data_IF_144400337104
#
_entry.id   IF_144400337104
#
_cell.length_a   1.000
_cell.length_b   1.000
_cell.length_c   1.000
_cell.angle_alpha   90.00
_cell.angle_beta   90.00
_cell.angle_gamma   90.00
#
_symmetry.space_group_name_H-M   'P 1'
#
loop_
_entity.id
_entity.type
_entity.pdbx_description
1 polymer ?
#
# COMPACT_ATOMS: atom_id res chain seq x y z
N UNK A 1 3.71 7.77 -11.52
CA UNK A 1 4.92 8.50 -11.82
C UNK A 1 5.31 9.68 -11.61
N UNK A 2 6.15 9.92 -11.60
CA UNK A 2 6.49 12.13 -11.40
C UNK A 2 4.87 12.19 -12.74
N UNK A 3 4.17 13.32 -12.03
CA UNK A 3 3.37 13.91 -12.94
C UNK A 3 3.64 14.30 -14.26
N UNK A 4 4.99 15.26 -14.55
CA UNK A 4 5.25 15.57 -15.68
C UNK A 4 5.99 14.31 -16.74
N UNK A 5 6.31 12.96 -16.27
CA UNK A 5 6.51 12.02 -16.60
C UNK A 5 5.34 11.27 -17.54
N UNK A 6 3.62 11.33 -16.51
CA UNK A 6 2.80 10.76 -17.49
C UNK A 6 2.05 11.75 -18.25
N UNK A 7 1.99 12.74 -18.55
CA UNK A 7 1.82 13.73 -19.05
C UNK A 7 2.80 14.39 -19.87
N UNK A 8 2.64 14.29 -21.41
CA UNK A 8 2.42 15.14 -22.14
C UNK A 8 2.13 16.16 -22.41
N UNK A 9 2.90 17.33 -22.03
CA UNK A 9 2.20 18.80 -22.11
C UNK A 9 0.89 19.23 -23.06
N UNK A 10 0.86 17.96 -24.07
CA UNK A 10 -0.89 17.58 -24.65
C UNK A 10 -2.01 17.03 -24.39
N UNK A 11 -1.38 16.11 -23.52
CA UNK A 11 -2.32 14.98 -23.05
C UNK A 11 -2.91 15.53 -21.65
N UNK A 12 -2.08 16.56 -21.15
CA UNK A 12 -2.63 17.32 -19.42
C UNK A 12 -4.20 18.37 -20.07
N UNK A 13 -4.07 18.90 -21.96
CA UNK A 13 -4.65 20.06 -22.15
C UNK A 13 -6.05 19.29 -22.49
N UNK A 14 -6.42 17.67 -23.18
CA UNK A 14 -7.01 16.96 -23.97
C UNK A 14 -8.64 17.12 -23.26
N UNK A 15 -9.75 17.69 -23.73
CA UNK A 15 -10.84 17.69 -23.57
C UNK A 15 -10.95 16.09 -22.77
N UNK A 16 -11.08 15.59 -21.68
CA UNK A 16 -11.99 14.86 -21.00
C UNK A 16 -10.44 13.38 -20.63
N UNK A 17 -9.47 13.99 -20.00
CA UNK A 17 -8.94 13.48 -19.14
C UNK A 17 -8.77 13.21 -18.39
N UNK A 18 -8.88 11.87 -17.95
CA UNK A 18 -9.44 11.54 -16.50
C UNK A 18 -8.06 10.59 -15.74
N UNK A 19 -7.21 10.83 -14.86
CA UNK A 19 -6.70 10.24 -13.93
C UNK A 19 -7.05 8.92 -13.66
N UNK A 20 -6.34 7.77 -14.04
CA UNK A 20 -6.31 6.63 -13.69
C UNK A 20 -6.87 6.20 -12.16
N UNK A 21 -8.24 5.80 -11.80
CA UNK A 21 -8.65 5.90 -10.30
C UNK A 21 -8.30 4.53 -10.20
N UNK A 22 -7.35 3.54 -10.74
CA UNK A 22 -6.92 2.38 -9.95
C UNK A 22 -6.08 2.22 -9.01
N UNK A 23 -6.23 2.18 -7.60
CA UNK A 23 -6.13 1.51 -6.83
C UNK A 23 -6.20 0.49 -5.74
N UNK A 24 -4.90 0.13 -4.85
CA UNK A 24 -5.38 -0.77 -3.95
C UNK A 24 -4.91 0.06 -2.83
N UNK A 25 -5.34 -0.71 -2.03
CA UNK A 25 -5.06 -0.32 -0.13
C UNK A 25 -4.18 -1.53 0.65
N UNK A 26 -2.89 -1.05 1.45
CA UNK A 26 -2.23 -1.65 1.83
C UNK A 26 -2.47 -1.91 3.75
N UNK A 27 -2.87 -2.62 3.96
CA UNK A 27 -2.50 -2.74 5.50
C UNK A 27 -1.13 -3.30 6.23
N UNK A 28 -0.39 -2.38 6.57
CA UNK A 28 1.30 -3.02 6.98
C UNK A 28 0.83 -2.97 8.69
N UNK A 29 1.06 -4.22 9.48
CA UNK A 29 2.29 -4.21 10.76
C UNK A 29 2.90 -5.06 11.37
N UNK A 30 3.77 -4.37 12.16
CA UNK A 30 4.75 -4.85 12.49
C UNK A 30 5.51 -4.50 14.40
N UNK A 31 6.04 -5.10 14.55
CA UNK A 31 6.31 -5.47 16.09
C UNK A 31 7.26 -4.05 16.73
N UNK A 32 7.44 -3.42 17.57
CA UNK A 32 8.77 -3.08 17.93
C UNK A 32 9.98 -3.05 17.95
N UNK A 33 10.32 -4.18 17.80
CA UNK A 33 12.17 -4.24 18.02
C UNK A 33 11.89 -4.62 16.15
N UNK A 34 11.11 -4.74 15.66
CA UNK A 34 11.16 -5.17 13.47
C UNK A 34 11.58 -6.46 13.51
N UNK A 35 11.27 -7.18 14.33
CA UNK A 35 11.64 -8.86 14.29
C UNK A 35 10.53 -9.90 13.74
N UNK A 36 9.38 -9.22 14.02
CA UNK A 36 7.94 -9.88 13.58
C UNK A 36 7.32 -8.46 12.83
N UNK A 37 7.24 -8.90 11.55
CA UNK A 37 6.39 -8.32 10.03
C UNK A 37 5.31 -9.10 9.85
N UNK A 38 3.73 -8.80 10.40
CA UNK A 38 2.91 -9.34 9.76
C UNK A 38 2.46 -9.62 8.76
N UNK A 39 2.09 -10.67 7.59
CA UNK A 39 1.76 -10.50 6.07
C UNK A 39 1.23 -9.38 6.05
N UNK A 40 1.72 -8.78 4.71
CA UNK A 40 0.75 -7.64 3.99
C UNK A 40 -0.88 -7.95 3.71
N UNK A 41 -1.70 -7.07 4.16
CA UNK A 41 -2.96 -7.38 3.88
C UNK A 41 -3.39 -6.16 2.69
N UNK A 42 -3.65 -6.84 1.42
CA UNK A 42 -3.90 -6.07 0.02
C UNK A 42 -5.08 -5.65 -0.36
N UNK A 43 -5.96 -4.56 -0.55
CA UNK A 43 -7.06 -4.60 -1.04
C UNK A 43 -7.45 -3.80 -2.23
N UNK A 44 -8.02 -4.78 -3.39
CA UNK A 44 -7.87 -4.27 -4.69
C UNK A 44 -9.50 -4.10 -4.72
N UNK A 45 -10.08 -3.50 -5.67
CA UNK A 45 -11.18 -3.10 -6.47
C UNK A 45 -12.07 -4.98 -6.72
N UNK A 46 -11.31 -5.40 -7.47
CA UNK A 46 -12.13 -6.79 -8.32
C UNK A 46 -12.17 -8.14 -7.30
N UNK A 47 -13.05 -8.79 -6.90
CA UNK A 47 -13.26 -10.00 -6.13
C UNK A 47 -12.27 -10.99 -6.80
N UNK A 48 -11.92 -11.45 -8.23
CA UNK A 48 -11.28 -12.49 -8.72
C UNK A 48 -10.24 -11.61 -10.12
N UNK A 49 -9.32 -10.31 -9.89
CA UNK A 49 -8.79 -9.88 -11.06
C UNK A 49 -8.36 -10.99 -12.23
N UNK A 50 -8.55 -10.63 -13.16
CA UNK A 50 -8.08 -11.12 -14.17
C UNK A 50 -6.63 -11.76 -14.26
N UNK A 51 -5.66 -11.32 -13.84
CA UNK A 51 -4.62 -11.74 -13.28
C UNK A 51 -4.44 -12.65 -12.53
N UNK A 52 -4.97 -13.22 -11.90
CA UNK A 52 -5.75 -14.64 -11.00
C UNK A 52 -5.62 -15.65 -11.39
N UNK A 53 -6.13 -15.79 -13.01
CA UNK A 53 -6.06 -16.35 -14.22
C UNK A 53 -5.30 -17.81 -13.16
N UNK A 54 -5.44 -19.09 -12.92
CA UNK A 54 -4.47 -19.70 -12.81
C UNK A 54 -4.06 -19.76 -11.69
N UNK A 55 -4.11 -18.80 -10.71
CA UNK A 55 -3.27 -18.70 -9.55
C UNK A 55 -3.74 -19.25 -8.30
N UNK A 56 -3.25 -20.07 -7.49
CA UNK A 56 -4.13 -19.95 -6.59
C UNK A 56 -3.68 -18.92 -5.21
N UNK A 57 -5.26 -17.97 -4.57
CA UNK A 57 -4.77 -17.13 -4.50
C UNK A 57 -4.34 -17.33 -3.04
N UNK A 58 -4.19 -18.05 -1.97
CA UNK A 58 -3.57 -18.47 -0.90
C UNK A 58 -1.97 -18.16 -1.07
N UNK A 59 -1.87 -18.77 -2.13
CA UNK A 59 -0.31 -18.95 -1.92
C UNK A 59 0.56 -17.52 -2.20
N UNK A 60 -0.35 -16.57 -2.54
CA UNK A 60 0.70 -14.92 -2.74
C UNK A 60 1.12 -14.82 -1.31
N UNK A 61 1.85 -13.48 -1.75
CA UNK A 61 2.79 -13.40 -0.44
C UNK A 61 2.16 -12.30 0.63
N UNK A 62 0.94 -12.18 0.37
CA UNK A 62 0.16 -11.04 0.71
C UNK A 62 -1.50 -12.06 1.27
N UNK A 63 -1.83 -11.40 2.19
CA UNK A 63 -3.51 -11.55 1.87
C UNK A 63 -4.16 -10.81 1.03
N UNK A 64 -5.41 -11.46 0.12
CA UNK A 64 -6.11 -10.28 -0.62
C UNK A 64 -7.09 -10.17 -0.07
N UNK A 65 -7.69 -9.23 -0.14
CA UNK A 65 -9.30 -8.82 -0.07
C UNK A 65 -9.78 -7.76 -1.09
N UNK A 66 -11.24 -7.89 -1.56
CA UNK A 66 -12.04 -7.00 -2.38
C UNK A 66 -12.87 -5.98 -1.75
N UNK A 67 -13.22 -4.71 -2.00
CA UNK A 67 -13.57 -3.33 -1.89
C UNK A 67 -13.84 -2.75 -2.97
N UNK A 68 -15.45 -2.39 -3.61
CA UNK A 68 -15.57 -1.99 -4.85
C UNK A 68 -14.43 -0.44 -4.96
N UNK A 69 -14.46 0.03 -3.92
CA UNK A 69 -13.22 1.70 -3.79
C UNK A 69 -12.11 1.62 -3.22
N UNK A 70 -11.73 0.03 -3.20
CA UNK A 70 -10.22 -0.71 -2.74
C UNK A 70 -9.63 0.30 -1.60
N UNK A 71 -10.94 0.61 -0.60
CA UNK A 71 -10.70 1.43 0.64
C UNK A 71 -10.58 0.41 1.56
N UNK A 72 -9.86 0.76 2.90
CA UNK A 72 -10.07 0.14 4.14
C UNK A 72 -11.68 0.42 4.58
N UNK A 73 -12.23 -0.69 5.33
CA UNK A 73 -13.62 -0.57 5.83
C UNK A 73 -13.43 -1.22 7.25
N UNK A 74 -14.27 -0.84 8.05
CA UNK A 74 -14.36 -1.35 9.82
C UNK A 74 -14.41 -2.91 9.48
N UNK A 75 -15.06 -3.90 8.80
CA UNK A 75 -15.17 -4.83 8.51
C UNK A 75 -14.13 -6.10 8.27
N UNK A 76 -13.54 -5.63 7.37
CA UNK A 76 -12.18 -5.83 6.67
C UNK A 76 -11.23 -5.86 7.79
N UNK A 77 -11.29 -4.85 8.18
CA UNK A 77 -10.10 -4.38 9.81
C UNK A 77 -10.45 -5.45 11.00
N UNK A 78 -11.85 -5.34 10.94
CA UNK A 78 -11.92 -6.69 12.37
C UNK A 78 -11.66 -7.61 11.75
N UNK A 79 -12.12 -8.26 10.90
CA UNK A 79 -11.93 -9.49 10.10
C UNK A 79 -10.33 -9.84 10.12
N UNK A 80 -9.71 -8.81 9.71
CA UNK A 80 -8.21 -8.63 9.78
C UNK A 80 -7.43 -9.13 11.32
N UNK A 81 -7.84 -8.68 12.41
CA UNK A 81 -8.05 -8.25 13.30
C UNK A 81 -7.84 -10.28 14.20
N UNK A 82 -9.16 -10.55 14.16
CA UNK A 82 -9.40 -11.51 15.15
C UNK A 82 -8.62 -12.71 13.79
N UNK A 83 -8.91 -12.64 12.44
CA UNK A 83 -8.47 -14.14 11.72
C UNK A 83 -6.92 -13.24 11.03
N UNK A 84 -6.31 -12.54 11.30
CA UNK A 84 -4.60 -11.96 10.87
C UNK A 84 -4.17 -11.58 12.29
N UNK A 85 -4.00 -10.98 13.03
CA UNK A 85 -3.74 -9.88 13.70
C UNK A 85 -3.22 -11.31 15.23
N UNK A 86 -4.55 -11.33 16.03
CA UNK A 86 -4.35 -12.25 16.34
C UNK A 86 -3.76 -13.81 16.92
N UNK A 87 -4.10 -14.43 15.90
CA UNK A 87 -3.67 -16.05 15.52
C UNK A 87 -2.06 -15.90 15.49
N UNK A 88 -1.80 -14.82 14.61
CA UNK A 88 -0.10 -14.81 14.31
C UNK A 88 0.57 -13.88 15.27
N UNK A 89 -0.15 -13.07 16.27
CA UNK A 89 0.60 -12.92 17.60
C UNK A 89 0.68 -13.78 18.71
N UNK A 90 -0.61 -14.25 18.73
CA UNK A 90 -0.44 -15.96 19.91
C UNK A 90 0.88 -17.17 19.04
N UNK A 91 0.65 -17.05 18.01
CA UNK A 91 1.61 -18.10 17.49
C UNK A 91 3.44 -17.74 17.60
N UNK A 92 3.21 -16.11 17.25
CA UNK A 92 4.82 -15.78 17.80
C UNK A 92 5.34 -15.68 19.27
N UNK A 93 3.77 -15.33 20.23
CA UNK A 93 4.56 -15.26 21.26
C UNK A 93 4.91 -16.51 22.16
N UNK A 94 3.82 -17.58 21.68
CA UNK A 94 4.35 -19.17 21.76
C UNK A 94 5.55 -19.62 21.24
N UNK A 95 6.17 -19.61 20.43
CA UNK A 95 7.12 -19.61 20.01
C UNK A 95 8.56 -18.65 21.10
N UNK A 96 8.19 -17.96 21.46
CA UNK A 96 9.68 -17.06 22.56
C UNK A 96 8.95 -17.21 23.29
N UNK A 97 8.53 -18.52 23.88
CA UNK A 97 7.51 -18.99 25.65
C UNK A 97 7.47 -17.74 25.93
N UNK A 98 6.30 -16.72 25.26
CA UNK A 98 5.65 -15.81 26.24
C UNK A 98 4.23 -16.15 26.44
N UNK A 99 3.41 -15.36 27.41
CA UNK A 99 2.39 -15.60 27.73
C UNK A 99 1.61 -14.91 26.33
N UNK A 100 0.26 -14.72 25.94
CA UNK A 100 -0.31 -14.38 24.88
C UNK A 100 -1.55 -13.06 25.54
N UNK A 101 -0.25 -11.47 25.56
CA UNK A 101 -0.68 -10.64 25.46
C UNK A 101 0.47 -9.65 24.49
N UNK A 102 -0.53 -9.11 24.04
CA UNK A 102 -0.39 -7.65 23.26
C UNK A 102 -0.89 -6.88 22.86
N UNK A 103 -0.25 -5.53 22.93
CA UNK A 103 -1.44 -4.40 22.35
C UNK A 103 -0.92 -4.12 20.47
N UNK A 104 -1.83 -3.93 19.86
CA UNK A 104 -2.31 -3.01 18.69
C UNK A 104 -1.94 -1.85 19.04
N UNK A 105 -0.58 -0.59 18.59
CA UNK A 105 -1.31 0.49 18.32
C UNK A 105 -1.90 0.95 17.02
N UNK A 106 -3.03 1.82 16.92
CA UNK A 106 -3.64 2.26 15.78
C UNK A 106 -3.85 3.27 15.61
N UNK A 107 -3.51 3.95 14.52
CA UNK A 107 -3.98 5.60 14.14
C UNK A 107 -5.22 5.87 14.52
N UNK A 108 -5.77 6.80 14.52
CA UNK A 108 -7.44 7.76 14.50
C UNK A 108 -7.47 7.74 13.10
N UNK A 109 -8.01 6.93 12.84
CA UNK A 109 -9.01 7.15 11.28
C UNK A 109 -10.70 5.90 11.51
N UNK A 110 -11.50 7.06 10.58
CA UNK A 110 -12.90 6.49 10.75
C UNK A 110 -13.14 4.99 10.13
N UNK A 111 -11.93 4.79 9.60
CA UNK A 111 -11.82 2.77 9.40
C UNK A 111 -12.14 1.97 10.07
N UNK A 112 -11.85 2.47 11.31
CA UNK A 112 -11.48 1.56 12.17
C UNK A 112 -12.94 1.05 13.25
N UNK A 113 -12.84 0.04 13.86
CA UNK A 113 -14.19 -0.96 14.46
C UNK A 113 -13.82 -0.27 15.77
N UNK A 114 -14.72 0.03 16.48
CA UNK A 114 -15.08 0.20 18.10
C UNK A 114 -14.20 -0.70 18.88
N UNK A 115 -13.30 0.15 20.00
CA UNK A 115 -12.22 -0.27 20.58
C UNK A 115 -12.68 -1.79 21.33
N UNK A 116 -13.67 -1.68 21.44
CA UNK A 116 -14.92 -3.13 22.06
C UNK A 116 -14.49 -4.39 21.28
N UNK A 117 -14.71 -3.69 20.42
CA UNK A 117 -15.06 -5.29 19.32
C UNK A 117 -13.24 -5.79 18.93
N UNK A 118 -12.44 -4.81 19.22
CA UNK A 118 -10.80 -5.17 19.08
C UNK A 118 -10.27 -5.63 19.99
N UNK A 119 -10.64 -6.84 20.85
CA UNK A 119 -9.98 -7.42 21.85
C UNK A 119 -10.27 -9.43 21.87
N UNK A 120 -9.30 -9.76 21.91
CA UNK A 120 -9.32 -11.45 22.24
C UNK A 120 -8.17 -11.76 23.49
N UNK A 121 -9.01 -11.94 24.68
CA UNK A 121 -8.38 -12.12 25.81
C UNK A 121 -7.02 -11.26 26.44
N UNK A 122 -6.38 -11.09 26.59
CA UNK A 122 -4.89 -10.32 26.64
C UNK A 122 -4.32 -9.63 25.27
N UNK A 123 -5.03 -9.48 24.45
CA UNK A 123 -4.50 -9.19 22.90
C UNK A 123 -5.70 -8.05 22.84
N UNK A 124 -5.30 -7.04 22.57
CA UNK A 124 -6.29 -5.53 22.51
C UNK A 124 -5.70 -4.86 21.45
N UNK A 125 -7.05 -3.85 20.67
CA UNK A 125 -6.02 -2.78 20.50
C UNK A 125 -5.99 -1.65 21.09
N UNK A 126 -5.36 -0.37 20.85
CA UNK A 126 -5.50 1.19 21.18
C UNK A 126 -5.26 1.67 19.96
N UNK A 127 -6.42 2.74 20.51
CA UNK A 127 -6.18 4.37 19.46
C UNK A 127 -5.13 5.12 20.07
N UNK A 128 -4.09 5.80 19.47
CA UNK A 128 -3.19 6.72 19.60
C UNK A 128 -4.20 8.20 19.86
N UNK A 129 -3.71 8.58 20.65
CA UNK A 129 -4.70 9.87 20.63
C UNK A 129 -4.48 11.39 19.62
N UNK A 130 -6.25 11.85 19.36
CA UNK A 130 -6.12 12.57 18.41
C UNK A 130 -5.03 13.59 18.57
N UNK A 131 -4.90 13.91 17.06
CA UNK A 131 -3.87 15.36 16.58
C UNK A 131 -2.43 15.43 17.15
N UNK A 132 -2.05 13.82 17.15
CA UNK A 132 -0.95 13.68 17.54
C UNK A 132 -0.27 12.35 17.22
N UNK A 133 -1.02 11.92 15.66
CA UNK A 133 -0.66 10.76 15.22
C UNK A 133 0.24 10.24 14.38
N UNK A 134 0.39 12.45 13.66
CA UNK A 134 1.50 12.49 12.92
C UNK A 134 2.80 12.70 13.41
N UNK A 135 3.22 12.73 14.49
CA UNK A 135 4.13 13.17 15.44
C UNK A 135 4.70 11.83 16.07
N UNK A 136 4.13 10.88 16.53
CA UNK A 136 3.86 9.47 17.43
C UNK A 136 3.82 8.35 16.44
N UNK A 137 2.99 8.54 15.28
CA UNK A 137 2.69 6.86 14.95
C UNK A 137 3.71 6.28 14.41
N UNK A 138 4.28 5.22 14.64
CA UNK A 138 5.74 4.90 14.08
C UNK A 138 5.32 4.39 12.76
N UNK A 139 4.47 3.77 12.47
CA UNK A 139 4.21 3.55 10.71
C UNK A 139 4.74 4.39 10.18
N UNK A 140 4.10 6.04 10.35
CA UNK A 140 3.77 7.26 9.31
C UNK A 140 5.01 8.32 9.43
N UNK A 141 5.83 7.31 10.48
CA UNK A 141 7.25 8.36 10.35
C UNK A 141 8.06 7.85 9.91
N UNK A 142 8.02 6.95 9.36
CA UNK A 142 9.73 6.09 8.37
C UNK A 142 9.60 4.56 7.96
N UNK A 143 8.36 3.75 8.68
CA UNK A 143 7.97 2.31 7.88
C UNK A 143 7.94 2.47 6.63
N UNK A 144 6.37 3.08 6.84
CA UNK A 144 5.82 3.16 5.63
C UNK A 144 6.33 4.04 4.26
N UNK A 145 6.89 5.08 4.71
CA UNK A 145 8.04 5.98 4.04
C UNK A 145 9.32 4.95 3.61
N UNK A 146 9.51 4.49 4.09
CA UNK A 146 11.11 3.59 3.61
C UNK A 146 10.24 2.13 2.60
N UNK A 147 9.23 1.77 2.84
CA UNK A 147 8.42 0.50 1.96
C UNK A 147 7.96 1.36 0.98
N UNK A 148 7.67 2.83 0.38
CA UNK A 148 7.04 3.07 -0.44
C UNK A 148 8.12 3.57 -1.47
N UNK A 149 9.59 3.71 -0.67
CA UNK A 149 10.81 4.12 -1.89
C UNK A 149 11.04 2.99 -2.39
N UNK A 150 11.20 1.85 -1.52
CA UNK A 150 11.75 0.58 -2.07
C UNK A 150 10.44 0.05 -2.97
N UNK A 151 9.04 -0.15 -3.03
CA UNK A 151 8.29 0.13 -4.08
C UNK A 151 8.45 0.72 -5.44
N UNK A 152 8.45 2.35 -4.92
CA UNK A 152 8.49 2.53 -5.47
C UNK A 152 10.16 2.30 -7.05
N UNK A 153 11.40 2.40 -6.22
CA UNK A 153 12.57 1.75 -7.01
C UNK A 153 11.74 0.85 -7.70
N UNK A 154 11.23 -0.57 -7.28
CA UNK A 154 10.84 -1.21 -7.94
C UNK A 154 9.93 -0.99 -9.26
N UNK A 155 9.02 -0.60 -9.27
CA UNK A 155 8.29 0.14 -9.77
C UNK A 155 9.29 0.71 -11.32
N UNK A 156 9.90 1.54 -11.01
CA UNK A 156 10.92 2.12 -11.94
C UNK A 156 11.40 1.09 -12.74
N UNK A 157 12.47 0.46 -11.74
CA UNK A 157 13.23 -0.65 -12.50
C UNK A 157 12.24 -1.71 -13.08
N UNK A 158 11.04 -1.79 -12.57
CA UNK A 158 10.27 -3.19 -13.71
C UNK A 158 9.73 -2.62 -15.10
N UNK A 159 9.78 -1.13 -15.04
CA UNK A 159 9.41 -0.21 -16.19
C UNK A 159 10.82 0.04 -17.11
N UNK A 160 11.71 -0.06 -16.67
CA UNK A 160 13.36 0.17 -17.29
C UNK A 160 13.12 -0.94 -18.18
N UNK A 161 12.92 -2.13 -17.41
CA UNK A 161 13.14 -3.41 -18.06
C UNK A 161 12.13 -4.04 -19.26
N UNK A 162 10.93 -2.96 -19.58
CA UNK A 162 10.29 -3.04 -20.56
C UNK A 162 11.13 -2.52 -21.93
N UNK A 163 10.78 -2.90 -23.05
CA UNK A 163 11.51 -2.57 -24.32
C UNK A 163 10.03 -1.29 -24.58
N UNK A 164 8.96 -0.91 -23.81
CA UNK A 164 8.02 -0.05 -24.54
C UNK A 164 8.16 1.46 -23.35
N UNK A 165 7.98 2.37 -24.10
CA UNK A 165 7.14 3.47 -23.85
C UNK A 165 7.03 3.28 -22.11
N UNK A 166 6.96 4.58 -21.32
CA UNK A 166 6.59 4.23 -20.21
C UNK A 166 5.08 4.28 -20.25
N UNK A 167 4.34 4.68 -21.27
CA UNK A 167 2.61 4.38 -21.63
C UNK A 167 2.38 2.85 -21.60
N UNK A 168 2.93 2.48 -22.37
CA UNK A 168 2.99 0.89 -22.74
C UNK A 168 3.30 -0.06 -21.47
N UNK A 169 4.35 0.15 -20.87
CA UNK A 169 4.37 -0.62 -20.04
C UNK A 169 4.05 -0.29 -18.34
N UNK A 170 3.57 0.46 -18.52
CA UNK A 170 2.39 0.83 -17.16
C UNK A 170 1.19 0.14 -17.86
N UNK A 171 0.80 0.23 -18.93
CA UNK A 171 -0.65 -0.50 -18.83
C UNK A 171 -0.33 -2.24 -18.97
N UNK A 172 0.78 -2.57 -18.98
CA UNK A 172 0.79 -3.93 -18.83
C UNK A 172 0.93 -4.39 -17.06
N UNK A 173 0.92 -3.13 -16.41
CA UNK A 173 1.78 -3.68 -14.80
C UNK A 173 -0.37 -4.00 -13.95
N UNK A 174 -0.30 -5.33 -13.97
CA UNK A 174 -1.37 -5.77 -13.22
C UNK A 174 -1.04 -5.89 -11.54
N UNK A 175 -2.40 -6.02 -10.77
CA UNK A 175 -2.32 -6.71 -9.58
C UNK A 175 -1.20 -7.63 -8.98
N UNK A 176 -1.14 -8.45 -10.24
CA UNK A 176 -0.08 -9.54 -8.92
C UNK A 176 1.25 -8.83 -9.19
N UNK A 177 1.42 -8.27 -10.43
CA UNK A 177 2.88 -7.20 -9.98
C UNK A 177 2.47 -6.86 -8.67
N UNK A 178 2.26 -5.60 -8.84
CA UNK A 178 1.47 -5.17 -7.58
C UNK A 178 2.33 -6.30 -6.61
N UNK A 179 1.29 -6.93 -6.11
CA UNK A 179 1.48 -8.23 -4.97
C UNK A 179 3.04 -8.04 -5.05
N UNK A 180 3.56 -9.06 -5.85
CA UNK A 180 4.68 -9.39 -5.66
C UNK A 180 5.72 -7.82 -5.26
N UNK A 181 5.73 -6.74 -6.07
CA UNK A 181 6.44 -5.96 -5.67
C UNK A 181 6.51 -5.32 -4.58
N UNK A 182 5.18 -5.42 -4.33
CA UNK A 182 5.00 -4.41 -2.63
C UNK A 182 5.60 -5.41 -1.07
N UNK A 183 5.43 -6.47 -1.48
CA UNK A 183 5.53 -7.85 -1.13
C UNK A 183 7.31 -7.83 -0.90
N UNK A 184 8.02 -7.52 -1.65
CA UNK A 184 9.46 -7.49 -1.72
C UNK A 184 9.67 -6.33 -1.38
N UNK A 185 8.89 -5.33 -1.43
CA UNK A 185 9.55 -3.73 -0.57
C UNK A 185 9.34 -3.49 0.19
N UNK A 186 8.18 -4.83 1.15
CA UNK A 186 7.92 -4.89 2.70
C UNK A 186 9.12 -5.43 3.50
N UNK A 187 9.69 -6.63 2.73
CA UNK A 187 11.00 -7.42 3.31
C UNK A 187 12.20 -6.25 3.64
N UNK A 188 12.31 -5.63 2.43
CA UNK A 188 13.29 -4.94 2.46
C UNK A 188 13.72 -3.51 3.37
N UNK A 189 12.46 -3.44 4.25
CA UNK A 189 12.44 -2.60 5.16
C UNK A 189 13.08 -3.11 6.89
N UNK A 190 14.47 -2.53 7.17
CA UNK A 190 14.78 -3.09 7.69
C UNK A 190 14.76 -3.07 9.28
N UNK A 191 14.88 -3.90 10.24
CA UNK A 191 14.05 -3.93 11.37
C UNK A 191 14.76 -2.74 12.74
N UNK A 192 16.79 -2.26 11.98
CA UNK A 192 16.97 -0.73 12.52
C UNK A 192 15.77 0.04 12.08
N UNK A 193 15.07 0.24 10.87
CA UNK A 193 14.35 1.63 10.67
C UNK A 193 13.24 1.75 11.52
N UNK A 194 12.46 0.52 11.45
CA UNK A 194 11.49 -0.35 12.65
C UNK A 194 12.03 0.69 13.96
N UNK A 195 12.86 0.12 14.89
CA UNK A 195 13.08 0.19 15.90
C UNK A 195 13.76 2.08 15.93
N UNK A 196 13.91 2.69 15.25
CA UNK A 196 13.81 3.88 14.93
C UNK A 196 12.26 4.45 15.21
N UNK A 197 11.66 4.17 14.22
CA UNK A 197 10.54 4.40 14.41
C UNK A 197 9.68 4.70 15.86
N UNK A 198 9.73 3.81 16.13
CA UNK A 198 9.37 3.21 18.22
C UNK A 198 10.23 3.96 18.49
N UNK A 199 11.15 4.55 18.63
CA UNK A 199 11.87 4.96 19.40
C UNK A 199 11.36 6.52 20.42
N UNK A 200 10.12 7.63 19.89
CA UNK A 200 10.05 7.86 20.33
C UNK A 200 8.29 7.75 21.68
N UNK A 201 7.85 6.53 21.01
CA UNK A 201 6.88 5.60 21.96
C UNK A 201 7.74 5.01 23.24
N UNK A 202 8.82 4.43 22.87
CA UNK A 202 9.24 3.35 24.17
C UNK A 202 10.16 4.14 24.91
N UNK A 203 10.79 5.21 24.44
CA UNK A 203 11.99 5.67 24.83
C UNK A 203 11.51 6.82 25.27
N UNK A 204 11.16 6.98 26.45
CA UNK A 204 11.50 7.99 27.29
C UNK A 204 12.57 7.49 28.51
N UNK A 205 12.98 6.25 28.45
CA UNK A 205 14.13 5.66 29.69
C UNK A 205 15.45 4.88 29.12
N UNK A 206 15.86 5.07 28.22
CA UNK A 206 17.21 4.19 27.48
C UNK A 206 18.37 5.38 26.69
N UNK A 207 19.28 5.47 26.99
CA UNK A 207 20.26 6.00 26.51
C UNK A 207 20.83 4.87 25.27
N UNK A 208 20.69 5.53 24.35
CA UNK A 208 21.94 5.12 23.14
C UNK A 208 22.85 4.24 22.61
N UNK A 209 23.13 3.10 21.79
CA UNK A 209 24.14 3.06 21.60
C UNK A 209 23.18 2.05 19.77
N UNK A 210 23.90 2.92 18.70
CA UNK A 210 24.18 1.70 17.55
C UNK A 210 24.41 2.77 16.45
N UNK A 211 25.72 3.15 16.36
CA UNK A 211 26.39 3.00 15.12
C UNK A 211 26.78 2.23 14.19
N UNK A 212 25.88 1.90 12.98
CA UNK A 212 26.05 1.04 11.88
C UNK A 212 25.74 1.89 10.90
N UNK A 213 26.39 1.72 9.90
CA UNK A 213 26.76 1.58 8.40
C UNK A 213 25.68 0.79 7.94
N UNK A 214 24.66 0.88 7.14
CA UNK A 214 23.99 -0.26 6.58
C UNK A 214 22.77 1.25 5.18
N UNK A 215 22.92 0.25 4.19
CA UNK A 215 22.35 0.84 3.17
C UNK A 215 20.73 1.29 3.17
N UNK A 216 20.24 2.44 3.56
CA UNK A 216 19.61 3.62 3.56
C UNK A 216 18.26 2.86 2.81
N UNK A 217 17.39 3.15 3.00
CA UNK A 217 15.75 3.35 1.65
C UNK A 217 16.65 4.17 0.57
N UNK A 218 16.32 3.85 -1.29
CA UNK A 218 16.14 4.23 -1.93
C UNK A 218 16.86 5.97 -1.75
N UNK A 219 17.57 6.71 -1.84
CA UNK A 219 17.31 8.34 -1.56
C UNK A 219 17.00 8.75 -2.94
N UNK A 220 16.62 10.15 -2.81
CA UNK A 220 16.16 10.82 -3.82
C UNK A 220 16.82 10.80 -4.95
N UNK A 221 18.26 11.18 -4.93
CA UNK A 221 19.06 10.82 -6.14
C UNK A 221 19.11 10.01 -6.44
N UNK A 222 19.57 8.22 -6.29
CA UNK A 222 19.41 7.07 -6.56
C UNK A 222 18.24 7.30 -7.61
N UNK A 223 17.08 7.34 -7.31
CA UNK A 223 15.41 7.81 -7.85
C UNK A 223 15.79 8.49 -9.01
N UNK A 224 16.00 9.38 -9.27
CA UNK A 224 16.25 10.52 -9.86
C UNK A 224 17.53 9.78 -10.83
N UNK A 225 18.39 9.13 -10.85
CA UNK A 225 18.87 8.61 -11.64
C UNK A 225 18.49 7.05 -12.43
N UNK A 226 17.57 6.70 -12.06
CA UNK A 226 16.79 5.70 -12.48
C UNK A 226 16.20 6.18 -13.33
N UNK A 227 15.00 7.12 -13.14
CA UNK A 227 13.81 7.48 -13.47
C UNK A 227 14.39 8.54 -14.76
N UNK A 228 15.80 9.33 -14.81
CA UNK A 228 16.15 9.87 -16.07
C UNK A 228 16.58 8.77 -17.46
N UNK A 229 17.04 7.52 -16.93
CA UNK A 229 16.93 6.18 -17.83
C UNK A 229 16.09 6.16 -18.16
N UNK A 230 14.28 6.10 -18.09
CA UNK A 230 13.37 5.53 -18.91
C UNK A 230 13.22 6.67 -19.83
N UNK A 231 13.05 5.76 -21.17
CA UNK A 231 12.41 6.49 -22.32
C UNK A 231 11.45 7.32 -22.26
N UNK A 232 11.69 8.44 -22.84
CA UNK A 232 10.27 9.74 -22.35
C UNK A 232 10.14 10.05 -20.66
N UNK A 233 11.40 10.17 -19.98
CA UNK A 233 11.62 10.81 -18.99
C UNK A 233 13.17 11.62 -18.55
N UNK A 234 13.28 12.23 -19.71
CA UNK A 234 14.46 13.03 -20.05
C UNK A 234 14.38 14.22 -19.28
N UNK A 235 13.42 14.90 -19.23
CA UNK A 235 13.21 15.98 -18.60
C UNK A 235 12.61 16.55 -17.17
N UNK A 236 12.27 14.93 -16.12
CA UNK A 236 12.07 15.02 -14.81
C UNK A 236 13.20 15.42 -14.33
N UNK A 237 12.39 16.55 -13.21
CA UNK A 237 13.19 18.21 -12.28
C UNK A 237 13.43 17.01 -11.29
N UNK A 238 14.23 17.51 -10.37
CA UNK A 238 13.94 16.72 -8.56
C UNK A 238 12.99 16.73 -7.66
N UNK A 239 12.33 18.36 -8.30
CA UNK A 239 10.97 18.88 -7.69
C UNK A 239 9.85 17.78 -8.21
N UNK A 240 10.18 17.17 -9.23
CA UNK A 240 9.12 15.84 -9.84
C UNK A 240 9.34 14.87 -9.11
N UNK A 241 10.15 14.23 -8.63
CA UNK A 241 10.77 12.99 -8.02
C UNK A 241 9.90 13.34 -6.29
N UNK A 242 10.24 14.68 -6.02
CA UNK A 242 9.96 15.42 -4.65
C UNK A 242 8.34 14.81 -3.93
N UNK A 243 7.75 15.68 -5.55
CA UNK A 243 5.85 15.49 -5.51
C UNK A 243 5.61 14.10 -5.70
N UNK A 244 6.30 13.44 -7.07
CA UNK A 244 5.53 11.75 -6.68
C UNK A 244 5.56 10.97 -5.29
N UNK A 245 7.11 11.61 -5.07
CA UNK A 245 6.93 10.56 -3.36
C UNK A 245 6.10 11.32 -2.63
N UNK A 246 5.46 12.29 -2.82
CA UNK A 246 4.25 13.02 -1.60
C UNK A 246 3.09 12.88 -1.69
N UNK A 247 2.76 12.36 -3.34
CA UNK A 247 1.10 12.49 -3.93
C UNK A 247 0.53 11.29 -3.15
N UNK A 248 1.25 10.21 -2.50
CA UNK A 248 0.19 9.46 -1.78
C UNK A 248 -0.31 9.98 -0.71
N UNK A 249 0.61 11.01 0.19
CA UNK A 249 0.03 11.15 1.63
C UNK A 249 -0.58 12.54 1.06
N UNK A 250 -1.04 12.73 0.20
CA UNK A 250 -2.48 14.06 -0.47
C UNK A 250 -4.01 13.00 -0.24
N UNK A 251 -3.90 11.79 -0.05
CA UNK A 251 -5.30 11.15 -0.35
C UNK A 251 -5.32 10.50 1.39
N UNK A 252 -5.86 10.81 1.78
CA UNK A 252 -6.51 10.03 2.84
C UNK A 252 -6.80 8.79 2.99
N UNK A 253 -6.17 8.23 4.08
CA UNK A 253 -6.05 6.89 3.74
C UNK A 253 -7.68 5.63 3.96
N UNK A 254 -8.55 6.46 4.04
CA UNK A 254 -9.99 6.08 4.05
C UNK A 254 -10.97 7.05 3.45
N UNK A 255 -12.10 6.17 3.10
CA UNK A 255 -13.02 6.83 2.49
C UNK A 255 -14.49 7.45 3.42
N UNK A 256 -14.23 8.60 3.56
CA UNK A 256 -15.80 9.05 3.77
C UNK A 256 -16.89 8.99 2.93
N UNK A 257 -18.00 8.00 3.20
CA UNK A 257 -18.57 7.64 2.00
C UNK A 257 -19.76 8.58 1.76
N UNK A 258 -20.12 8.74 1.09
CA UNK A 258 -21.36 9.90 0.72
C UNK A 258 -22.59 9.06 1.03
N UNK A 259 -23.98 8.97 0.85
CA UNK A 259 -25.32 7.95 0.89
C UNK A 259 -25.96 7.22 -0.47
N UNK A 260 -24.91 7.76 -1.72
CA UNK A 260 -24.81 6.24 -2.37
C UNK A 260 -23.78 5.33 -3.06
N UNK A 261 -22.68 5.92 -2.19
CA UNK A 261 -21.96 4.77 -2.06
C UNK A 261 -21.65 4.00 -1.08
N UNK A 262 -22.76 4.42 0.33
CA UNK A 262 -23.25 3.59 1.15
C UNK A 262 -24.47 2.68 0.63
N UNK A 263 -25.12 2.89 -0.08
CA UNK A 263 -26.41 2.21 -0.70
C UNK A 263 -25.29 1.20 -1.99
N UNK A 264 -24.47 1.73 -2.41
CA UNK A 264 -23.92 0.75 -3.63
C UNK A 264 -22.41 -0.27 -2.47
N UNK A 265 -22.51 -0.12 -0.94
CA UNK A 265 -21.42 -0.70 -0.69
C UNK A 265 -22.70 -1.76 0.04
N UNK A 266 -23.93 -1.76 0.66
CA UNK A 266 -24.78 -2.61 1.01
C UNK A 266 -25.90 -3.25 0.12
N UNK A 267 -25.67 -3.02 -1.30
CA UNK A 267 -26.66 -3.83 -1.85
C UNK A 267 -26.34 -4.88 -2.62
N UNK A 268 -26.80 -6.53 -2.66
CA UNK A 268 -26.23 -7.61 -2.66
C UNK A 268 -26.39 -7.87 -4.15
N UNK A 269 -27.37 -7.20 -4.66
CA UNK A 269 -27.59 -7.09 -6.24
C UNK A 269 -26.33 -6.74 -7.10
N UNK A 270 -25.65 -6.18 -6.55
CA UNK A 270 -24.11 -5.65 -7.30
C UNK A 270 -23.09 -6.37 -7.54
N UNK A 271 -23.50 -8.05 -6.84
CA UNK A 271 -22.46 -8.86 -7.01
C UNK A 271 -22.39 -9.52 -8.19
N UNK A 272 -23.87 -9.10 -9.13
CA UNK A 272 -23.61 -10.24 -10.46
C UNK A 272 -23.41 -9.50 -11.36
N UNK A 273 -22.61 -8.20 -11.53
CA UNK A 273 -22.22 -8.18 -12.62
C UNK A 273 -20.70 -7.55 -12.98
N UNK A 274 -19.66 -8.64 -12.36
CA UNK A 274 -18.42 -8.87 -12.97
C UNK A 274 -18.01 -9.66 -13.87
N UNK A 275 -18.79 -10.31 -14.89
CA UNK A 275 -18.61 -11.08 -15.73
C UNK A 275 -18.13 -10.16 -16.58
N UNK A 276 -18.94 -9.07 -17.60
CA UNK A 276 -18.94 -8.37 -18.38
C UNK A 276 -18.54 -6.56 -18.57
N UNK A 277 -17.48 -6.27 -18.14
CA UNK A 277 -16.62 -5.52 -18.39
C UNK A 277 -16.15 -5.37 -19.98
N UNK A 278 -16.78 -5.57 -21.35
CA UNK A 278 -16.27 -5.91 -22.58
C UNK A 278 -15.49 -4.28 -21.75
N UNK A 279 -14.02 -4.17 -22.11
CA UNK A 279 -13.57 -2.99 -22.56
C UNK A 279 -13.57 -3.04 -24.00
N UNK A 280 -14.85 -2.29 -24.40
CA UNK A 280 -15.21 -2.13 -26.47
C UNK A 280 -13.98 -1.37 -27.00
N UNK A 281 -12.94 -2.40 -26.81
CA UNK A 281 -11.83 -1.57 -27.65
C UNK A 281 -12.35 -1.24 -29.15
N UNK A 282 -12.07 -0.11 -29.31
CA UNK A 282 -12.52 0.17 -30.89
C UNK A 282 -11.99 -0.30 -31.74
N UNK A 283 -12.26 -1.29 -32.37
CA UNK A 283 -12.31 -1.65 -33.67
C UNK A 283 -13.61 -1.14 -34.21
N UNK A 284 -13.16 -0.28 -35.37
CA UNK A 284 -13.38 0.23 -36.62
C UNK A 284 -12.40 1.88 -36.99
N UNK A 285 -12.20 1.43 -37.84
CA UNK A 285 -12.03 2.30 -39.24
C UNK A 285 -10.49 1.95 -40.17
N UNK A 286 -10.85 1.15 -40.31
CA UNK A 286 -9.66 0.48 -41.94
C UNK A 286 -11.21 0.26 -42.71
N UNK A 287 -11.47 1.48 -43.74
CA UNK A 287 -12.72 1.05 -44.49
C UNK A 287 -11.73 2.07 -45.61
N UNK A 288 -11.07 1.65 -46.62
CA UNK A 288 -10.62 2.01 -48.02
C UNK A 288 -11.38 3.01 -48.64
N UNK A 289 -10.13 4.13 -49.44
CA UNK A 289 -9.90 3.19 -50.60
C UNK A 289 -8.03 3.83 -50.59
#
# INVERSE_FOLDING_TARGET
MPSKSLTSKEEASAPGYKKSKDRVSLLVCVNASGTDKLPLLLIGKSKKPRSFKNIIVNSLPVKYRNQKSAWMNSEIFEKWFHDGFVPHVKQHLAHLNLPPKAVLLIGNAPCHAEEKMLTSGEIRAIFLPSNVTSLIQPMDQRVIEAMKRHYKKKLITHILKCEENLNGALKKINVKDIIYMVAQAWQLVKAATIRKSFHKIIVQKRREDESQQTENPPTDGELFEIINGIEGCEEVLDEDIFNWLEIENQHPSFQILNDEEVIQAVDPSSDINDADNEDQDFEDLRGCP
#
